data_IF_539466061308
#
_entry.id   IF_539466061308
#
_cell.length_a   1.000
_cell.length_b   1.000
_cell.length_c   1.000
_cell.angle_alpha   90.00
_cell.angle_beta   90.00
_cell.angle_gamma   90.00
#
_symmetry.space_group_name_H-M   'P 1'
#
loop_
_entity.id
_entity.type
_entity.pdbx_description
1 polymer ?
#
# COMPACT_ATOMS: atom_id res chain seq x y z
N UNK A 1 -9.75 9.95 -11.61
CA UNK A 1 -9.24 9.81 -10.37
C UNK A 1 -8.13 8.98 -10.10
N UNK A 2 -6.63 9.63 -9.87
CA UNK A 2 -6.01 8.79 -9.67
C UNK A 2 -5.57 8.61 -8.42
N UNK A 3 -6.05 7.14 -8.18
CA UNK A 3 -5.69 5.58 -7.12
C UNK A 3 -4.35 6.43 -6.30
N UNK A 4 -4.46 6.83 -5.00
CA UNK A 4 -3.22 6.78 -4.73
C UNK A 4 -2.05 5.42 -4.09
N UNK A 5 -1.19 5.14 -5.19
CA UNK A 5 -0.37 4.01 -5.14
C UNK A 5 0.55 3.69 -3.75
N UNK A 6 0.59 4.77 -3.28
CA UNK A 6 1.19 4.38 -1.82
C UNK A 6 -0.02 3.64 -0.81
N UNK A 7 -1.38 3.88 -1.20
CA UNK A 7 -2.55 3.06 -0.04
C UNK A 7 -2.29 1.30 -0.67
N UNK A 8 -1.89 0.46 0.59
CA UNK A 8 -2.34 -1.22 0.65
C UNK A 8 -3.61 -0.96 0.04
N UNK A 9 -3.94 -1.82 -1.41
CA UNK A 9 -5.91 -2.17 -1.06
C UNK A 9 -6.20 -3.42 -0.08
N UNK A 10 -7.14 -2.97 0.37
CA UNK A 10 -7.57 -3.72 1.64
C UNK A 10 -8.60 -4.78 0.90
N UNK A 11 -8.27 -6.27 1.65
CA UNK A 11 -9.07 -7.42 0.67
C UNK A 11 -9.63 -7.97 1.99
N UNK A 12 -9.69 -7.81 2.91
CA UNK A 12 -10.32 -8.54 3.95
C UNK A 12 -11.37 -7.39 4.72
N UNK A 13 -12.64 -7.29 4.25
CA UNK A 13 -14.07 -6.63 5.18
C UNK A 13 -14.15 -7.53 6.09
N UNK A 14 -14.42 -7.44 7.08
CA UNK A 14 -15.46 -8.22 8.00
C UNK A 14 -16.37 -8.98 7.82
N UNK A 15 -17.04 -8.21 6.66
CA UNK A 15 -18.82 -8.10 6.19
C UNK A 15 -18.30 -9.27 4.80
N UNK A 16 -16.85 -9.68 4.44
CA UNK A 16 -17.02 -10.42 3.32
C UNK A 16 -16.21 -11.63 3.59
N UNK A 17 -15.49 -11.88 5.10
CA UNK A 17 -15.14 -12.85 5.55
C UNK A 17 -16.68 -13.44 6.61
N UNK A 18 -17.02 -13.05 6.53
CA UNK A 18 -18.58 -13.13 7.26
C UNK A 18 -19.84 -14.10 6.08
N UNK A 19 -19.76 -13.07 4.90
CA UNK A 19 -20.59 -13.73 3.65
C UNK A 19 -20.06 -14.90 3.16
N UNK A 20 -18.82 -14.81 3.16
CA UNK A 20 -18.38 -16.50 2.49
C UNK A 20 -18.50 -17.35 3.73
N UNK A 21 -18.52 -17.82 5.26
CA UNK A 21 -18.77 -18.36 5.99
C UNK A 21 -20.36 -18.75 5.67
N UNK A 22 -20.80 -17.66 5.48
CA UNK A 22 -22.54 -17.35 5.48
C UNK A 22 -23.05 -18.21 4.34
N UNK A 23 -22.35 -17.98 3.30
CA UNK A 23 -22.56 -19.06 1.94
C UNK A 23 -22.12 -20.48 2.02
N UNK A 24 -20.70 -20.77 2.81
CA UNK A 24 -20.62 -21.99 3.11
C UNK A 24 -21.66 -23.03 3.84
N UNK A 25 -21.69 -22.20 5.14
CA UNK A 25 -23.05 -22.59 6.18
C UNK A 25 -24.39 -22.65 5.20
N UNK A 26 -25.08 -22.13 4.00
CA UNK A 26 -25.76 -22.12 3.50
C UNK A 26 -25.79 -23.59 2.32
N UNK A 27 -24.80 -23.54 1.39
CA UNK A 27 -24.54 -24.64 0.91
C UNK A 27 -24.64 -25.80 1.49
N UNK A 28 -23.95 -26.31 2.62
CA UNK A 28 -24.11 -27.46 3.64
C UNK A 28 -25.56 -27.69 4.12
N UNK A 29 -26.33 -26.71 4.29
CA UNK A 29 -27.82 -27.15 4.31
C UNK A 29 -28.65 -27.33 3.12
N UNK A 30 -28.49 -26.72 2.28
CA UNK A 30 -28.94 -27.26 0.98
C UNK A 30 -28.70 -28.32 0.40
N UNK A 31 -27.47 -29.07 0.44
CA UNK A 31 -26.83 -29.48 0.67
C UNK A 31 -27.55 -31.14 1.38
N UNK A 32 -27.59 -30.74 2.79
CA UNK A 32 -28.04 -31.84 3.62
C UNK A 32 -29.70 -31.85 3.20
N UNK A 33 -30.39 -30.66 2.74
CA UNK A 33 -31.73 -30.64 2.64
C UNK A 33 -32.18 -31.94 1.49
N UNK A 34 -31.19 -31.60 -0.05
CA UNK A 34 -31.70 -32.12 -0.77
C UNK A 34 -31.21 -33.51 -0.62
N UNK A 35 -30.27 -34.29 0.20
CA UNK A 35 -29.99 -35.52 0.13
C UNK A 35 -31.46 -36.62 1.44
N UNK A 36 -32.00 -35.79 2.19
CA UNK A 36 -32.62 -36.11 2.84
C UNK A 36 -34.22 -36.46 2.51
N UNK A 37 -34.48 -35.91 1.24
CA UNK A 37 -35.78 -35.76 0.51
C UNK A 37 -35.95 -36.16 -0.63
N UNK A 38 -35.14 -36.43 -1.09
CA UNK A 38 -34.94 -37.10 -2.60
C UNK A 38 -35.64 -36.44 -3.53
N UNK A 39 -36.81 -35.51 -3.24
CA UNK A 39 -37.17 -35.04 -4.38
C UNK A 39 -37.67 -33.08 -4.63
N UNK A 40 -36.33 -33.00 -5.02
CA UNK A 40 -36.36 -31.63 -5.53
C UNK A 40 -37.19 -30.36 -5.46
N UNK A 41 -37.57 -30.04 -4.66
CA UNK A 41 -39.32 -28.72 -4.97
C UNK A 41 -38.72 -27.66 -5.55
N UNK A 42 -39.63 -26.82 -6.50
CA UNK A 42 -38.96 -25.62 -7.01
C UNK A 42 -38.89 -24.77 -6.43
N UNK A 43 -38.98 -25.15 -5.06
CA UNK A 43 -38.33 -24.00 -4.29
C UNK A 43 -36.26 -23.94 -3.67
N UNK A 44 -36.82 -25.37 -4.09
CA UNK A 44 -35.08 -25.66 -3.79
C UNK A 44 -34.24 -24.83 -4.79
N UNK A 45 -34.57 -25.28 -6.24
CA UNK A 45 -34.26 -25.27 -7.28
C UNK A 45 -33.93 -23.65 -7.69
N UNK A 46 -34.88 -23.04 -7.25
CA UNK A 46 -34.77 -21.69 -7.22
C UNK A 46 -33.96 -20.87 -6.06
N UNK A 47 -33.86 -21.54 -4.87
CA UNK A 47 -33.36 -21.16 -3.56
C UNK A 47 -31.43 -21.41 -4.07
N UNK A 48 -31.48 -22.28 -4.85
CA UNK A 48 -30.00 -23.38 -5.63
C UNK A 48 -29.41 -22.30 -6.29
N UNK A 49 -29.97 -21.94 -7.44
CA UNK A 49 -29.91 -21.11 -8.42
C UNK A 49 -29.15 -19.39 -7.84
N UNK A 50 -29.88 -18.93 -6.98
CA UNK A 50 -29.92 -17.57 -6.33
C UNK A 50 -28.88 -17.71 -5.35
N UNK A 51 -28.39 -19.22 -4.73
CA UNK A 51 -27.32 -18.84 -3.91
C UNK A 51 -25.98 -18.89 -4.80
N UNK A 52 -26.06 -20.15 -6.08
CA UNK A 52 -24.83 -20.09 -7.05
C UNK A 52 -24.27 -18.56 -7.47
N UNK A 53 -25.70 -17.85 -7.78
CA UNK A 53 -25.93 -16.21 -8.18
C UNK A 53 -24.58 -15.56 -7.41
N UNK A 54 -25.34 -15.49 -6.12
CA UNK A 54 -24.79 -14.73 -5.04
C UNK A 54 -23.21 -15.18 -4.76
N UNK A 55 -23.07 -16.77 -4.93
CA UNK A 55 -21.66 -16.91 -4.51
C UNK A 55 -20.68 -16.47 -5.77
N UNK A 56 -21.16 -16.81 -6.91
CA UNK A 56 -20.48 -16.28 -8.20
C UNK A 56 -19.81 -14.85 -8.19
N UNK A 57 -21.00 -13.75 -7.70
CA UNK A 57 -20.46 -12.21 -7.22
C UNK A 57 -19.75 -12.23 -6.85
N UNK A 58 -19.61 -13.05 -5.47
CA UNK A 58 -18.79 -12.94 -3.99
C UNK A 58 -17.27 -13.53 -4.54
N UNK A 59 -17.21 -14.17 -5.51
CA UNK A 59 -16.00 -15.08 -6.34
C UNK A 59 -15.37 -13.77 -6.66
N UNK A 60 -16.43 -13.03 -7.81
CA UNK A 60 -15.55 -12.15 -8.46
C UNK A 60 -15.06 -10.80 -8.35
N UNK A 61 -16.04 -10.22 -6.79
CA UNK A 61 -15.53 -9.58 -6.11
C UNK A 61 -14.02 -9.91 -5.59
N UNK A 62 -13.92 -10.63 -4.67
CA UNK A 62 -13.03 -11.36 -4.45
C UNK A 62 -11.77 -11.43 -5.39
N UNK A 63 -12.13 -11.96 -6.28
CA UNK A 63 -10.98 -12.17 -7.43
C UNK A 63 -10.61 -10.70 -8.27
N UNK A 64 -11.62 -10.03 -8.22
CA UNK A 64 -10.74 -8.38 -8.26
C UNK A 64 -10.14 -7.57 -7.58
N UNK A 65 -10.10 -7.94 -6.03
CA UNK A 65 -9.80 -7.74 -5.41
C UNK A 65 -8.39 -7.84 -4.85
N UNK A 66 -8.00 -9.66 -4.82
CA UNK A 66 -7.23 -10.16 -4.90
C UNK A 66 -6.02 -9.35 -6.18
N UNK A 67 -6.38 -9.49 -7.37
CA UNK A 67 -5.54 -8.97 -8.12
C UNK A 67 -5.55 -7.50 -7.86
N UNK A 68 -6.18 -7.01 -7.51
CA UNK A 68 -5.48 -5.43 -7.22
C UNK A 68 -4.68 -5.85 -6.40
N UNK A 69 -4.68 -5.83 -5.24
CA UNK A 69 -3.93 -6.41 -4.47
C UNK A 69 -2.52 -6.89 -5.17
N UNK A 70 -2.18 -7.90 -5.87
CA UNK A 70 -1.41 -8.44 -6.61
C UNK A 70 -0.50 -7.45 -7.28
N UNK A 71 -1.13 -6.85 -8.24
CA UNK A 71 -0.96 -5.88 -9.13
C UNK A 71 -0.06 -4.54 -8.14
N UNK A 72 -0.65 -4.08 -7.26
CA UNK A 72 -0.07 -3.21 -6.25
C UNK A 72 1.25 -3.36 -5.57
N UNK A 73 1.18 -5.19 -5.16
CA UNK A 73 2.42 -5.46 -4.34
C UNK A 73 3.58 -5.61 -5.49
N UNK A 74 3.07 -6.18 -6.80
CA UNK A 74 4.34 -6.23 -7.50
C UNK A 74 4.93 -5.18 -7.87
N UNK A 75 4.07 -3.87 -8.12
CA UNK A 75 4.60 -1.93 -8.70
C UNK A 75 5.49 -1.87 -7.55
N UNK A 76 4.80 -1.73 -6.08
CA UNK A 76 5.21 -1.59 -4.80
C UNK A 76 6.49 -2.30 -4.72
N UNK A 77 6.92 -3.37 -5.02
CA UNK A 77 8.11 -4.30 -4.74
C UNK A 77 9.09 -3.72 -6.42
N UNK A 78 8.60 -3.23 -7.58
CA UNK A 78 9.47 -2.72 -8.15
C UNK A 78 10.06 -1.41 -8.27
N UNK A 79 8.83 -0.15 -7.21
CA UNK A 79 9.39 1.10 -6.67
C UNK A 79 10.23 0.79 -5.48
N UNK A 80 10.56 -0.15 -5.08
CA UNK A 80 11.35 -0.58 -3.77
C UNK A 80 13.14 -1.14 -4.17
N UNK A 81 12.65 -1.88 -5.33
CA UNK A 81 13.81 -2.27 -6.16
C UNK A 81 14.65 -1.33 -6.97
N UNK A 82 13.72 -0.48 -7.51
CA UNK A 82 14.43 1.22 -8.18
C UNK A 82 15.07 1.78 -7.37
N UNK A 83 14.38 1.47 -5.56
CA UNK A 83 14.40 2.99 -4.74
C UNK A 83 16.13 2.31 -4.18
N UNK A 84 16.67 0.78 -3.92
CA UNK A 84 17.85 0.55 -3.60
C UNK A 84 18.62 0.36 -4.50
N UNK A 85 18.45 0.18 -6.19
CA UNK A 85 19.86 0.45 -7.01
C UNK A 85 20.04 1.91 -7.27
N UNK A 86 18.79 3.03 -7.07
CA UNK A 86 19.49 4.33 -6.82
C UNK A 86 20.13 4.45 -5.48
N UNK A 87 19.41 4.06 -4.29
CA UNK A 87 20.59 4.28 -3.03
C UNK A 87 21.74 3.59 -3.65
N UNK A 88 21.85 2.55 -3.94
CA UNK A 88 23.51 2.08 -4.15
C UNK A 88 24.58 3.01 -5.13
N UNK A 89 23.80 3.41 -6.17
CA UNK A 89 24.80 3.73 -7.18
C UNK A 89 24.70 5.83 -6.72
N UNK A 90 24.34 6.30 -5.59
CA UNK A 90 24.49 7.35 -5.03
C UNK A 90 25.15 7.47 -3.68
N UNK A 91 26.80 8.58 -4.01
CA UNK A 91 26.83 8.15 -2.53
C UNK A 91 26.34 8.84 -1.07
N UNK A 92 26.12 10.33 -0.80
CA UNK A 92 25.56 10.30 -0.04
C UNK A 92 24.07 10.48 -0.12
N UNK A 93 23.10 9.41 0.25
CA UNK A 93 21.81 9.66 0.69
C UNK A 93 21.32 9.29 1.42
N UNK A 94 19.78 9.56 1.95
CA UNK A 94 19.09 9.50 3.11
C UNK A 94 17.56 9.39 2.73
N UNK A 95 16.90 8.56 3.87
CA UNK A 95 15.60 8.46 3.59
C UNK A 95 14.05 9.15 4.49
N UNK A 96 13.64 10.11 3.95
CA UNK A 96 12.75 10.31 4.43
C UNK A 96 11.50 10.06 4.35
N UNK A 97 10.44 10.05 5.74
CA UNK A 97 9.22 9.35 5.06
C UNK A 97 8.34 10.40 5.23
N UNK A 98 7.61 10.50 4.41
CA UNK A 98 6.03 12.39 3.96
C UNK A 98 5.17 11.49 5.07
N UNK A 99 4.73 12.40 6.30
CA UNK A 99 3.51 11.93 6.69
C UNK A 99 2.37 12.99 6.37
N UNK A 100 2.81 14.12 5.88
CA UNK A 100 1.45 15.02 5.54
C UNK A 100 1.75 15.68 4.61
N UNK A 101 0.76 15.99 3.92
CA UNK A 101 0.69 16.57 2.27
C UNK A 101 0.13 18.03 2.81
N UNK A 102 0.19 19.23 3.02
CA UNK A 102 -0.91 20.25 3.85
C UNK A 102 -1.40 21.22 2.69
N UNK A 103 -0.60 21.71 1.84
CA UNK A 103 -0.66 22.54 0.67
C UNK A 103 -0.19 22.08 -0.20
N UNK A 104 -0.45 21.79 -1.51
CA UNK A 104 -0.21 21.94 -3.16
C UNK A 104 -0.37 23.35 -4.15
N UNK A 105 1.23 24.03 -3.66
CA UNK A 105 1.43 24.99 -4.55
C UNK A 105 2.14 25.02 -6.02
N UNK A 106 2.00 25.78 -6.74
CA UNK A 106 2.63 25.67 -8.62
C UNK A 106 4.03 24.84 -8.23
N UNK A 107 4.89 25.46 -7.97
CA UNK A 107 6.21 25.50 -7.48
C UNK A 107 6.61 24.64 -6.52
N UNK A 108 5.59 24.08 -5.91
CA UNK A 108 5.95 22.65 -5.01
C UNK A 108 4.69 22.71 -3.99
N UNK A 109 5.14 22.30 -2.82
CA UNK A 109 4.34 21.68 -1.62
C UNK A 109 4.77 21.76 -0.31
N UNK A 110 4.17 22.50 0.62
CA UNK A 110 4.41 22.06 1.82
C UNK A 110 3.67 20.52 2.69
N UNK A 111 4.99 19.85 3.07
CA UNK A 111 5.14 18.33 3.95
C UNK A 111 5.48 18.54 4.77
N UNK A 112 5.36 17.40 5.67
CA UNK A 112 5.47 17.40 7.20
C UNK A 112 6.73 16.00 6.81
N UNK A 113 7.95 15.90 7.27
CA UNK A 113 8.77 14.61 6.51
C UNK A 113 9.13 14.16 8.30
N UNK A 114 9.61 12.88 8.54
CA UNK A 114 10.44 12.50 9.61
C UNK A 114 11.41 12.08 8.61
N UNK A 115 12.81 12.37 9.27
CA UNK A 115 13.76 11.84 8.82
C UNK A 115 14.04 10.25 9.72
N UNK A 116 14.19 8.75 8.84
CA UNK A 116 13.83 7.72 9.02
C UNK A 116 15.18 7.05 10.54
N UNK A 117 16.14 7.49 10.34
CA UNK A 117 17.69 7.26 10.54
C UNK A 117 17.58 8.58 12.02
N UNK A 118 17.03 9.52 11.78
CA UNK A 118 16.61 10.16 13.49
C UNK A 118 15.24 10.52 14.51
N UNK A 119 14.41 9.51 13.46
CA UNK A 119 13.23 9.42 14.04
C UNK A 119 12.58 11.05 14.43
N UNK A 120 13.63 11.87 13.98
CA UNK A 120 13.29 13.35 13.32
C UNK A 120 11.88 13.91 12.85
N UNK A 121 10.83 14.49 13.11
CA UNK A 121 9.57 15.02 12.15
C UNK A 121 9.61 16.26 12.30
N UNK A 122 9.80 17.00 11.16
CA UNK A 122 9.72 18.47 10.12
C UNK A 122 9.16 18.77 9.53
N UNK A 123 8.66 20.11 9.11
CA UNK A 123 8.31 20.82 7.91
C UNK A 123 9.10 21.01 7.05
N UNK A 124 9.08 20.76 6.14
CA UNK A 124 9.95 20.43 4.86
C UNK A 124 9.03 21.32 3.58
N UNK A 125 9.51 22.39 2.90
CA UNK A 125 9.19 22.34 1.33
C UNK A 125 10.00 21.27 0.24
N UNK A 126 8.93 20.94 -0.47
CA UNK A 126 9.50 20.09 -2.11
C UNK A 126 8.87 20.94 -3.11
N UNK A 127 9.89 21.10 -4.09
CA UNK A 127 9.78 21.54 -5.19
C UNK A 127 8.82 20.94 -6.07
N UNK A 128 8.20 21.13 -7.19
CA UNK A 128 7.31 20.61 -7.43
C UNK A 128 8.14 19.37 -8.26
N UNK A 129 7.87 18.01 -8.15
CA UNK A 129 8.12 17.03 -8.93
C UNK A 129 7.68 16.72 -9.73
N UNK A 130 7.95 15.90 -11.07
CA UNK A 130 7.37 15.26 -11.78
C UNK A 130 6.25 13.76 -11.52
N UNK A 131 7.11 13.71 -10.50
CA UNK A 131 6.05 12.56 -9.68
C UNK A 131 5.24 13.20 -8.75
N UNK A 132 3.47 12.43 -8.81
CA UNK A 132 2.79 13.05 -7.51
C UNK A 132 3.74 12.19 -6.25
N UNK A 133 3.56 13.25 -4.84
CA UNK A 133 3.72 12.96 -3.57
C UNK A 133 2.31 12.52 -2.96
N UNK A 134 2.73 11.83 -2.17
CA UNK A 134 1.73 10.86 -1.19
C UNK A 134 1.79 10.96 0.05
N UNK A 135 1.06 11.22 1.63
CA UNK A 135 1.81 10.58 2.42
C UNK A 135 1.71 8.60 2.23
N UNK A 136 2.49 8.95 3.29
CA UNK A 136 2.77 7.22 3.48
C UNK A 136 4.41 7.00 2.19
N UNK A 137 4.93 7.85 1.49
CA UNK A 137 5.53 7.95 0.77
C UNK A 137 6.95 8.06 1.49
N UNK A 138 7.74 6.98 1.16
CA UNK A 138 9.80 7.03 1.67
C UNK A 138 10.34 7.90 0.36
N UNK A 139 10.67 8.80 0.67
CA UNK A 139 11.56 9.53 -0.64
C UNK A 139 13.03 9.01 0.13
N UNK A 140 13.86 8.64 -0.62
CA UNK A 140 15.60 9.09 -0.91
C UNK A 140 15.54 10.59 -1.39
N UNK A 141 16.03 11.21 -0.90
CA UNK A 141 16.97 12.36 -1.11
C UNK A 141 18.60 12.40 -0.63
N UNK A 142 19.08 13.54 -1.36
CA UNK A 142 20.80 13.64 -1.25
C UNK A 142 20.63 15.08 -0.20
N UNK A 143 21.37 14.68 0.76
CA UNK A 143 20.75 15.75 2.14
C UNK A 143 21.88 16.73 1.35
N UNK A 144 20.93 18.40 1.88
CA UNK A 144 21.94 19.73 1.32
C UNK A 144 23.00 20.24 2.87
N UNK A 145 23.95 20.00 2.30
CA UNK A 145 25.22 20.45 3.31
C UNK A 145 25.06 21.71 3.63
N UNK A 146 24.20 22.67 3.00
CA UNK A 146 24.43 23.95 3.49
C UNK A 146 22.89 24.30 4.21
N UNK A 147 22.02 23.21 4.42
CA UNK A 147 21.02 23.23 5.09
C UNK A 147 21.12 22.56 6.83
N UNK A 148 21.83 21.58 6.56
CA UNK A 148 22.06 20.20 7.29
C UNK A 148 23.94 20.06 7.47
N UNK A 149 24.57 20.29 8.90
CA UNK A 149 25.76 20.32 8.85
C UNK A 149 25.77 19.25 10.36
N UNK A 150 26.85 18.63 10.15
CA UNK A 150 27.06 17.78 12.01
C UNK A 150 27.58 18.70 12.53
N UNK A 151 26.55 18.60 13.75
CA UNK A 151 26.61 19.43 15.36
C UNK A 151 25.89 20.95 15.42
N UNK A 152 25.28 21.13 13.85
CA UNK A 152 24.31 22.14 13.45
C UNK A 152 23.20 22.11 14.22
N UNK A 153 22.06 22.66 14.47
CA UNK A 153 20.85 22.76 15.05
C UNK A 153 19.84 22.04 14.12
N UNK A 154 18.73 21.94 13.93
CA UNK A 154 17.97 20.98 12.95
C UNK A 154 17.59 23.07 12.61
N UNK A 155 17.88 22.94 10.84
CA UNK A 155 16.91 24.27 10.19
C UNK A 155 15.36 23.70 10.77
N UNK A 156 14.65 25.24 10.93
CA UNK A 156 13.13 25.45 11.20
C UNK A 156 12.08 25.05 10.06
N UNK A 157 12.84 24.64 8.86
CA UNK A 157 12.57 24.54 7.62
C UNK A 157 13.38 23.80 6.71
N UNK A 158 12.74 22.59 5.93
CA UNK A 158 14.07 21.86 4.70
C UNK A 158 13.77 22.15 3.76
N UNK A 159 14.23 22.22 2.63
CA UNK A 159 13.85 22.13 1.36
C UNK A 159 14.90 21.19 0.64
N UNK A 160 14.05 20.62 -0.05
CA UNK A 160 13.74 19.38 -0.84
C UNK A 160 13.95 19.65 -2.26
N UNK A 161 14.87 20.03 -2.75
CA UNK A 161 14.53 20.46 -4.40
C UNK A 161 14.52 19.05 -5.68
N UNK A 162 13.94 19.38 -6.54
CA UNK A 162 13.54 18.33 -7.56
C UNK A 162 14.93 17.52 -8.12
N UNK A 163 15.91 18.03 -8.39
CA UNK A 163 17.81 17.71 -8.57
C UNK A 163 18.31 17.15 -7.17
N UNK A 164 17.39 16.89 -5.73
CA UNK A 164 18.22 16.92 -4.31
C UNK A 164 17.24 15.33 -4.59
N UNK A 165 15.86 15.01 -5.03
CA UNK A 165 14.62 14.09 -5.11
C UNK A 165 15.11 13.44 -5.95
N UNK A 166 16.03 11.83 -5.40
CA UNK A 166 16.21 10.67 -5.88
C UNK A 166 15.46 9.73 -6.71
N UNK A 167 14.76 8.98 -5.66
CA UNK A 167 13.51 8.08 -6.01
C UNK A 167 12.76 8.03 -4.82
N UNK A 168 11.18 7.39 -4.81
CA UNK A 168 10.59 7.54 -4.05
C UNK A 168 9.93 5.69 -3.83
N UNK A 169 9.16 5.49 -2.58
CA UNK A 169 8.94 4.03 -2.18
C UNK A 169 7.53 3.98 -1.22
N UNK A 170 6.92 3.20 -1.36
CA UNK A 170 5.46 2.94 -0.44
C UNK A 170 5.93 2.88 0.53
N UNK A 171 5.73 3.06 1.93
CA UNK A 171 6.14 2.87 3.39
C UNK A 171 5.47 1.11 3.59
N UNK A 172 4.24 1.49 3.00
CA UNK A 172 2.81 -0.04 3.52
C UNK A 172 3.66 -1.24 2.94
N UNK A 173 4.59 -1.22 1.79
CA UNK A 173 5.72 -2.56 1.73
C UNK A 173 6.48 -2.82 2.12
N UNK A 174 7.68 -1.94 2.42
CA UNK A 174 8.69 -1.50 3.67
C UNK A 174 8.79 -2.89 4.39
N UNK A 175 7.37 -2.80 5.22
CA UNK A 175 7.24 -3.68 6.37
C UNK A 175 6.94 -5.26 5.41
N UNK A 176 6.66 -5.84 4.51
CA UNK A 176 6.44 -6.64 3.97
C UNK A 176 7.70 -7.10 3.76
N UNK A 177 8.67 -6.36 2.78
CA UNK A 177 10.48 -6.79 2.60
C UNK A 177 10.68 -7.58 4.26
N UNK A 178 10.63 -6.74 4.77
CA UNK A 178 11.38 -6.62 6.63
C UNK A 178 11.16 -8.09 6.82
N UNK A 179 9.47 -8.21 6.84
CA UNK A 179 8.64 -9.37 7.34
C UNK A 179 9.33 -10.59 6.46
N UNK A 180 10.12 -10.57 5.05
CA UNK A 180 10.42 -11.81 4.67
C UNK A 180 11.43 -11.93 4.51
N UNK A 181 12.63 -10.92 4.90
CA UNK A 181 14.06 -11.37 5.70
C UNK A 181 14.02 -11.95 6.33
N UNK A 182 13.07 -11.46 7.39
CA UNK A 182 13.43 -12.36 8.68
C UNK A 182 13.05 -13.74 8.57
N UNK A 183 12.03 -13.97 7.57
CA UNK A 183 11.89 -15.53 7.40
C UNK A 183 12.67 -16.42 6.09
N UNK A 184 13.45 -15.68 5.75
CA UNK A 184 14.33 -16.65 5.17
C UNK A 184 15.67 -17.36 5.91
N UNK A 185 15.90 -18.32 5.59
CA UNK A 185 16.69 -19.34 6.52
C UNK A 185 18.16 -18.59 6.07
N UNK A 186 18.53 -18.09 7.23
CA UNK A 186 19.84 -17.71 7.22
C UNK A 186 20.88 -19.33 6.84
N UNK A 187 21.33 -18.83 5.35
CA UNK A 187 22.01 -20.15 4.78
C UNK A 187 23.82 -19.90 5.24
#
# INVERSE_FOLDING_TARGET
MNANPVLKPKVATPALILSGVAILICAAFLVGTLAANGQSSLFLILAAVAFILLAAMAGVTWFARARRLRAWTAAAHERWNHFDDVKRTHGTTTEVTVQSVDALEPTGSWITIRWDRFDHVQRAWIEALRDPIWPGSVLLISPDPAQITPGAPWPAIYYISDTRFLAWAPLAARSASSQRESLAPKS
#
